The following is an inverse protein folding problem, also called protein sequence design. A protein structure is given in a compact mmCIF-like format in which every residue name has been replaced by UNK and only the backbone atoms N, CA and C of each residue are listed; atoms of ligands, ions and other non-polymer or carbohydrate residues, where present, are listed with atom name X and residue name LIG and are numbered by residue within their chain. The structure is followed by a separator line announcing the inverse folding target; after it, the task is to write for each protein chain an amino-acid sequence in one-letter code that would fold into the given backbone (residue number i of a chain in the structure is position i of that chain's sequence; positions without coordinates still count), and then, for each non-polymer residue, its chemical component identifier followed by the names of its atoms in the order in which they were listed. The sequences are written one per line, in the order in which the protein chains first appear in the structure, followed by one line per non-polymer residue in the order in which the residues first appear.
data_IF_351423813457
#
_entry.id   IF_351423813457
#
_cell.length_a   1.000
_cell.length_b   1.000
_cell.length_c   1.000
_cell.angle_alpha   90.00
_cell.angle_beta   90.00
_cell.angle_gamma   90.00
#
_symmetry.space_group_name_H-M   'P 1'
#
loop_
_entity.id
_entity.type
_entity.pdbx_description
1 polymer ?
#
# COMPACT_ATOMS: atom_id res chain seq x y z
N UNK A 1 29.89 50.27 52.37
CA UNK A 1 30.80 50.54 51.46
C UNK A 1 30.07 50.68 50.34
N UNK A 2 29.79 51.57 49.69
CA UNK A 2 29.12 51.96 48.08
C UNK A 2 27.90 51.48 47.59
N UNK A 3 26.76 51.82 47.57
CA UNK A 3 26.42 53.38 46.78
C UNK A 3 25.81 53.58 45.35
N UNK A 4 24.45 54.19 45.44
CA UNK A 4 23.60 54.39 44.81
C UNK A 4 23.35 54.30 43.07
N UNK A 5 22.07 54.43 42.39
CA UNK A 5 21.38 55.39 42.20
C UNK A 5 19.67 54.30 41.75
N UNK A 6 18.82 54.79 42.48
CA UNK A 6 17.19 56.17 42.11
C UNK A 6 17.17 56.12 40.71
N UNK A 7 15.86 56.05 39.98
CA UNK A 7 14.64 56.72 40.47
C UNK A 7 13.48 56.15 39.41
N UNK A 8 12.20 55.19 39.56
CA UNK A 8 11.41 55.65 39.58
C UNK A 8 10.32 56.87 38.92
N UNK A 9 9.52 56.90 38.10
CA UNK A 9 7.99 56.78 38.22
C UNK A 9 7.15 57.34 37.39
N UNK A 10 5.83 56.53 36.87
CA UNK A 10 4.98 56.95 36.64
C UNK A 10 4.90 58.17 35.48
N UNK A 11 3.50 58.34 34.39
CA UNK A 11 2.22 58.04 34.50
C UNK A 11 1.36 58.47 32.78
N UNK A 12 0.90 57.76 31.86
CA UNK A 12 -0.53 58.25 32.17
C UNK A 12 -0.95 59.40 31.34
N UNK A 13 -2.09 59.12 30.13
CA UNK A 13 -3.00 60.26 29.61
C UNK A 13 -2.83 60.18 28.47
N UNK A 14 -3.35 59.27 27.20
CA UNK A 14 -5.04 60.21 26.73
C UNK A 14 -5.25 61.24 26.22
N UNK A 15 -6.09 60.94 25.12
CA UNK A 15 -7.10 62.03 24.23
C UNK A 15 -5.94 62.46 22.88
N UNK A 16 -6.50 63.13 22.12
CA UNK A 16 -7.72 62.99 21.30
C UNK A 16 -7.27 63.60 20.02
N UNK A 17 -8.38 63.49 19.46
CA UNK A 17 -9.14 64.02 17.90
C UNK A 17 -9.19 63.75 16.69
N UNK A 18 -10.70 63.33 16.77
CA UNK A 18 -11.44 62.98 15.86
C UNK A 18 -11.51 64.00 14.43
N UNK A 19 -11.79 63.69 12.95
CA UNK A 19 -12.55 64.19 11.19
C UNK A 19 -12.69 63.37 10.84
N UNK A 20 -13.65 62.26 10.11
CA UNK A 20 -15.30 63.36 9.58
C UNK A 20 -15.48 61.87 8.87
N UNK A 21 -16.59 61.90 8.72
CA UNK A 21 -17.27 61.13 7.89
C UNK A 21 -17.68 62.19 6.67
N UNK A 22 -18.36 61.30 5.40
CA UNK A 22 -19.75 61.04 5.20
C UNK A 22 -20.31 59.90 4.66
N UNK A 23 -21.11 58.89 4.69
CA UNK A 23 -22.30 58.30 3.79
C UNK A 23 -22.48 58.98 2.75
N UNK A 24 -23.18 59.10 1.76
CA UNK A 24 -24.57 58.70 1.84
C UNK A 24 -25.62 57.20 2.15
N UNK A 25 -26.44 57.32 1.76
CA UNK A 25 -27.53 56.87 2.21
C UNK A 25 -28.37 57.56 0.93
N UNK A 26 -29.84 56.26 0.89
CA UNK A 26 -30.91 56.87 0.32
C UNK A 26 -31.14 57.12 -1.08
N UNK A 27 -32.28 57.06 -2.01
CA UNK A 27 -33.53 57.36 -1.97
C UNK A 27 -33.84 56.93 -3.24
N UNK A 28 -34.63 55.32 -3.48
CA UNK A 28 -36.25 54.70 -3.64
C UNK A 28 -37.02 55.66 -4.32
N UNK A 29 -37.85 54.57 -4.79
CA UNK A 29 -39.15 55.02 -5.32
C UNK A 29 -39.01 55.07 -6.93
N UNK A 30 -39.88 54.56 -7.84
CA UNK A 30 -41.11 53.48 -7.80
C UNK A 30 -41.66 53.62 -9.10
N UNK A 31 -42.42 52.82 -9.68
CA UNK A 31 -43.56 53.08 -10.62
C UNK A 31 -42.97 53.13 -11.98
N UNK A 32 -43.71 51.79 -12.93
CA UNK A 32 -44.75 52.08 -13.45
C UNK A 32 -44.75 52.46 -15.28
N UNK A 33 -44.55 51.10 -15.99
CA UNK A 33 -45.80 51.18 -16.99
C UNK A 33 -45.00 50.32 -18.03
N UNK A 34 -46.15 49.03 -17.76
CA UNK A 34 -46.44 47.64 -18.99
C UNK A 34 -47.18 48.52 -20.18
N UNK A 35 -47.34 47.61 -21.53
CA UNK A 35 -47.43 46.11 -21.08
C UNK A 35 -46.37 45.41 -22.60
N UNK A 36 -47.09 44.22 -22.81
CA UNK A 36 -47.53 43.46 -23.25
C UNK A 36 -46.78 41.70 -23.40
N UNK A 37 -48.03 40.95 -22.44
CA UNK A 37 -48.89 40.24 -23.27
C UNK A 37 -47.94 38.91 -23.72
N UNK A 38 -48.63 37.65 -23.10
CA UNK A 38 -49.16 36.59 -23.51
C UNK A 38 -48.43 35.50 -22.22
N UNK A 39 -49.15 34.30 -21.54
CA UNK A 39 -50.46 34.49 -20.77
C UNK A 39 -50.12 33.05 -20.12
N UNK A 40 -50.91 33.51 -19.22
CA UNK A 40 -51.78 31.91 -18.38
C UNK A 40 -51.12 30.90 -18.08
N UNK A 41 -50.87 29.99 -16.84
CA UNK A 41 -51.50 30.48 -15.38
C UNK A 41 -51.32 29.33 -14.77
N UNK A 42 -50.48 29.31 -13.56
CA UNK A 42 -50.73 28.92 -12.51
C UNK A 42 -51.26 27.55 -11.91
N UNK A 43 -50.65 27.20 -10.88
CA UNK A 43 -50.83 26.77 -9.18
C UNK A 43 -51.21 25.54 -9.43
N UNK A 44 -51.08 24.72 -8.75
CA UNK A 44 -50.58 24.35 -7.38
C UNK A 44 -52.05 23.58 -6.86
N UNK A 45 -52.23 22.43 -5.94
CA UNK A 45 -51.93 22.69 -4.35
C UNK A 45 -52.08 21.01 -3.97
N UNK A 46 -51.43 20.61 -3.24
CA UNK A 46 -51.98 19.55 -1.91
C UNK A 46 -52.00 18.33 -1.73
N UNK A 47 -50.83 17.57 -1.22
CA UNK A 47 -51.55 16.77 -0.03
C UNK A 47 -52.33 15.41 -0.17
N UNK A 48 -52.34 14.23 -0.21
CA UNK A 48 -52.80 13.09 0.93
C UNK A 48 -51.83 12.01 0.79
N UNK A 49 -51.84 11.32 1.90
CA UNK A 49 -51.27 10.08 2.43
C UNK A 49 -52.69 8.99 3.00
N UNK A 50 -52.59 8.04 2.53
CA UNK A 50 -53.00 6.94 2.86
C UNK A 50 -52.74 5.39 2.21
N UNK A 51 -52.97 4.62 3.51
CA UNK A 51 -52.41 3.25 3.11
C UNK A 51 -53.41 1.91 2.55
N UNK A 52 -52.75 0.97 2.28
CA UNK A 52 -53.69 -0.39 2.36
C UNK A 52 -53.23 -1.58 1.98
N UNK A 53 -52.72 -2.00 2.87
CA UNK A 53 -52.39 -3.82 2.87
C UNK A 53 -53.62 -4.68 2.32
N UNK A 54 -54.08 -5.78 1.29
CA UNK A 54 -54.56 -7.26 1.03
C UNK A 54 -53.08 -7.96 -0.18
N UNK A 55 -53.52 -9.04 0.53
CA UNK A 55 -52.86 -10.42 -0.06
C UNK A 55 -54.10 -10.89 -0.86
N UNK A 56 -53.84 -12.40 -1.84
CA UNK A 56 -52.79 -12.93 -2.26
C UNK A 56 -53.86 -13.68 -3.19
N UNK A 57 -52.66 -14.34 -4.44
CA UNK A 57 -53.19 -15.62 -5.64
C UNK A 57 -52.35 -14.93 -7.09
N UNK A 58 -52.24 -15.67 -7.87
CA UNK A 58 -51.23 -17.41 -7.99
C UNK A 58 -51.31 -17.63 -9.53
N UNK A 59 -50.66 -18.37 -9.62
CA UNK A 59 -50.34 -19.24 -10.83
C UNK A 59 -49.16 -18.39 -11.52
N UNK A 60 -47.77 -19.12 -11.59
CA UNK A 60 -47.19 -19.96 -12.43
C UNK A 60 -47.16 -19.24 -14.17
N UNK A 61 -45.81 -19.00 -14.67
CA UNK A 61 -44.73 -19.11 -15.79
C UNK A 61 -43.60 -19.26 -15.68
N UNK A 62 -43.08 -20.19 -16.48
CA UNK A 62 -41.70 -20.52 -16.41
C UNK A 62 -40.48 -19.23 -16.67
N UNK A 63 -39.65 -19.18 -15.96
CA UNK A 63 -38.11 -18.59 -16.14
C UNK A 63 -37.39 -19.87 -16.18
N UNK A 64 -36.89 -20.23 -17.34
CA UNK A 64 -35.74 -21.02 -17.59
C UNK A 64 -34.92 -20.72 -16.92
N UNK A 65 -33.73 -21.26 -15.82
CA UNK A 65 -32.10 -20.93 -15.59
C UNK A 65 -31.69 -20.91 -16.41
N UNK A 66 -31.09 -20.08 -16.79
CA UNK A 66 -29.68 -20.01 -17.40
C UNK A 66 -28.49 -19.95 -16.77
N UNK A 67 -28.01 -21.53 -16.57
CA UNK A 67 -26.71 -21.61 -16.06
C UNK A 67 -25.71 -20.84 -16.51
N UNK A 68 -24.80 -20.08 -16.10
CA UNK A 68 -23.58 -19.79 -16.66
C UNK A 68 -22.35 -20.80 -17.15
N UNK A 69 -22.37 -20.90 -18.08
CA UNK A 69 -20.75 -22.12 -18.58
C UNK A 69 -20.25 -20.91 -18.69
N UNK A 70 -19.02 -21.10 -18.34
CA UNK A 70 -17.69 -21.13 -18.29
C UNK A 70 -17.19 -19.87 -17.43
N UNK A 71 -17.29 -19.78 -16.61
CA UNK A 71 -16.40 -19.33 -15.43
C UNK A 71 -15.10 -20.50 -15.48
N UNK A 72 -13.76 -20.15 -16.62
CA UNK A 72 -12.30 -20.23 -16.12
C UNK A 72 -11.83 -20.17 -14.94
N UNK A 73 -12.06 -20.81 -13.74
CA UNK A 73 -11.07 -20.43 -12.69
C UNK A 73 -9.78 -20.68 -13.37
N UNK A 74 -8.80 -19.20 -13.15
CA UNK A 74 -7.18 -19.77 -12.94
C UNK A 74 -7.52 -20.24 -12.19
N UNK A 75 -7.20 -21.46 -11.66
CA UNK A 75 -7.11 -22.06 -9.89
C UNK A 75 -5.90 -21.43 -9.06
N UNK A 76 -6.79 -20.57 -7.95
CA UNK A 76 -5.66 -20.37 -6.95
C UNK A 76 -4.72 -21.82 -6.52
N UNK A 77 -3.50 -21.67 -6.28
CA UNK A 77 -2.58 -22.62 -6.24
C UNK A 77 -2.86 -23.36 -4.70
N UNK A 78 -3.06 -24.81 -5.16
CA UNK A 78 -3.45 -25.49 -3.44
C UNK A 78 -1.81 -25.94 -3.21
N UNK A 79 -2.08 -26.41 -1.43
CA UNK A 79 -0.69 -26.45 -1.07
C UNK A 79 0.19 -27.82 -2.12
N UNK A 80 -0.20 -28.01 -2.54
CA UNK A 80 0.57 -29.13 -3.98
C UNK A 80 1.27 -28.53 -4.81
N UNK A 81 0.89 -27.41 -5.17
CA UNK A 81 1.69 -26.63 -6.12
C UNK A 81 2.40 -25.72 -5.30
N UNK A 82 2.23 -25.65 -4.41
CA UNK A 82 3.52 -24.97 -3.54
C UNK A 82 4.82 -25.86 -3.23
N UNK A 83 4.55 -27.19 -3.09
CA UNK A 83 5.55 -28.35 -3.43
C UNK A 83 6.34 -28.49 -4.41
N UNK A 84 5.50 -28.50 -5.85
CA UNK A 84 6.05 -28.55 -6.68
C UNK A 84 6.98 -27.41 -7.02
N UNK A 85 6.51 -25.86 -7.04
CA UNK A 85 7.63 -25.06 -7.09
C UNK A 85 8.89 -25.27 -6.15
N UNK A 86 8.85 -26.07 -5.63
CA UNK A 86 10.17 -26.12 -4.65
C UNK A 86 10.98 -28.03 -5.32
N UNK A 87 10.51 -28.15 -6.41
CA UNK A 87 10.87 -29.44 -6.69
C UNK A 87 12.64 -29.08 -7.13
N UNK A 88 13.99 -29.94 -7.06
CA UNK A 88 14.89 -30.13 -7.42
C UNK A 88 15.04 -29.98 -8.81
N UNK A 89 14.16 -30.02 -9.85
CA UNK A 89 13.70 -30.16 -11.06
C UNK A 89 14.65 -28.86 -11.93
N UNK A 90 14.08 -27.23 -10.79
CA UNK A 90 14.98 -26.21 -11.29
C UNK A 90 15.83 -25.94 -11.13
N UNK A 91 16.88 -26.49 -10.51
CA UNK A 91 18.24 -26.19 -10.36
C UNK A 91 19.15 -26.79 -11.61
N UNK A 92 18.12 -27.75 -12.12
CA UNK A 92 19.13 -29.16 -13.02
C UNK A 92 18.74 -28.25 -14.44
N UNK A 93 18.32 -27.30 -14.41
CA UNK A 93 18.63 -26.29 -15.85
C UNK A 93 19.49 -25.62 -16.39
N UNK A 94 20.49 -25.09 -15.24
CA UNK A 94 21.85 -24.76 -15.48
C UNK A 94 23.13 -25.41 -15.68
N UNK A 95 23.15 -26.90 -14.62
CA UNK A 95 23.53 -27.77 -14.41
C UNK A 95 23.54 -28.51 -16.02
N UNK A 96 22.52 -28.44 -17.08
CA UNK A 96 22.49 -29.02 -18.07
C UNK A 96 22.66 -28.00 -19.43
N UNK A 97 22.67 -26.56 -19.18
CA UNK A 97 23.39 -25.71 -20.00
C UNK A 97 24.19 -25.29 -20.17
N UNK A 98 25.18 -25.91 -18.94
CA UNK A 98 26.44 -25.37 -18.73
C UNK A 98 27.34 -26.98 -19.34
N UNK A 99 26.82 -28.20 -19.29
CA UNK A 99 26.68 -29.47 -19.47
C UNK A 99 26.64 -29.16 -21.69
N UNK A 100 25.91 -28.65 -21.53
CA UNK A 100 25.75 -28.35 -23.67
C UNK A 100 26.98 -27.58 -23.49
N UNK A 101 27.18 -26.43 -23.46
CA UNK A 101 28.38 -25.48 -23.56
C UNK A 101 30.07 -26.36 -23.54
N UNK A 102 30.19 -26.87 -22.75
CA UNK A 102 31.08 -27.99 -22.26
C UNK A 102 31.21 -29.15 -23.64
N UNK A 103 29.94 -29.26 -23.92
CA UNK A 103 30.07 -30.68 -25.32
C UNK A 103 30.19 -29.69 -26.80
N UNK A 104 29.88 -28.28 -26.58
CA UNK A 104 30.07 -27.59 -27.93
C UNK A 104 31.48 -27.29 -27.70
N UNK A 105 32.01 -26.81 -26.85
CA UNK A 105 33.29 -26.90 -26.65
C UNK A 105 34.49 -27.41 -27.02
N UNK A 106 34.18 -29.04 -26.28
CA UNK A 106 34.69 -30.33 -26.83
C UNK A 106 34.86 -30.97 -28.10
N UNK A 107 34.02 -30.10 -29.24
CA UNK A 107 33.27 -30.08 -30.12
C UNK A 107 34.63 -29.67 -31.03
N UNK A 108 34.47 -28.16 -30.73
CA UNK A 108 34.90 -27.18 -31.14
C UNK A 108 36.90 -27.71 -31.06
N UNK A 109 36.95 -28.07 -29.74
CA UNK A 109 38.44 -28.69 -29.84
C UNK A 109 38.84 -29.82 -30.38
N UNK A 110 38.03 -30.73 -30.53
CA UNK A 110 38.06 -32.00 -31.54
C UNK A 110 37.96 -32.15 -32.96
N UNK A 111 37.48 -30.74 -33.72
CA UNK A 111 37.76 -30.68 -35.04
C UNK A 111 38.56 -29.71 -34.96
N UNK A 112 39.74 -29.72 -34.41
CA UNK A 112 41.07 -28.65 -34.93
C UNK A 112 41.50 -27.02 -35.09
N UNK A 113 39.95 -26.70 -34.96
CA UNK A 113 40.04 -24.71 -34.44
C UNK A 113 40.69 -24.59 -33.22
N UNK A 114 41.57 -23.61 -33.11
CA UNK A 114 42.08 -23.58 -32.18
C UNK A 114 43.46 -24.15 -31.02
N UNK A 115 44.26 -23.52 -30.34
CA UNK A 115 45.05 -24.45 -29.77
C UNK A 115 44.70 -24.62 -28.13
N UNK A 116 45.09 -25.99 -28.09
CA UNK A 116 44.61 -26.60 -26.80
C UNK A 116 45.16 -26.01 -25.59
N UNK A 117 46.35 -25.16 -25.36
CA UNK A 117 46.78 -24.88 -23.98
C UNK A 117 46.55 -23.69 -23.23
N UNK A 118 45.96 -22.64 -24.38
CA UNK A 118 45.51 -21.53 -23.55
C UNK A 118 44.18 -21.66 -23.15
N UNK A 119 43.24 -22.38 -23.40
CA UNK A 119 41.59 -22.49 -23.23
C UNK A 119 41.35 -22.98 -22.21
N UNK A 120 42.30 -24.01 -21.62
CA UNK A 120 42.46 -25.04 -20.73
C UNK A 120 42.22 -24.28 -18.96
N UNK A 121 43.04 -23.36 -19.40
CA UNK A 121 43.61 -22.63 -17.86
C UNK A 121 42.74 -21.70 -17.83
N UNK A 122 42.16 -20.99 -18.51
CA UNK A 122 40.77 -19.59 -18.70
C UNK A 122 40.27 -20.07 -18.89
N UNK A 123 39.49 -21.48 -19.01
CA UNK A 123 38.02 -21.74 -18.93
C UNK A 123 38.01 -22.62 -17.07
N UNK A 124 39.29 -23.42 -16.75
CA UNK A 124 38.98 -23.58 -15.48
C UNK A 124 39.45 -22.26 -14.24
N UNK A 125 39.90 -21.58 -14.87
CA UNK A 125 39.49 -20.03 -13.77
C UNK A 125 38.28 -19.60 -14.07
N UNK A 126 38.09 -19.20 -14.96
CA UNK A 126 36.37 -18.97 -15.20
C UNK A 126 35.15 -19.72 -14.45
N UNK A 127 35.33 -21.24 -14.41
CA UNK A 127 34.73 -21.95 -13.83
C UNK A 127 34.50 -22.02 -12.50
N UNK A 128 36.32 -21.77 -12.06
CA UNK A 128 36.42 -21.67 -10.62
C UNK A 128 35.78 -20.61 -10.14
N UNK A 129 35.65 -19.35 -10.98
CA UNK A 129 35.19 -17.71 -10.42
C UNK A 129 33.42 -18.00 -10.75
N UNK A 130 32.99 -18.92 -11.58
CA UNK A 130 31.45 -19.26 -11.93
C UNK A 130 30.94 -20.25 -10.55
N UNK A 131 31.76 -20.95 -10.63
CA UNK A 131 31.81 -22.03 -9.36
C UNK A 131 31.95 -21.27 -7.82
N UNK A 132 32.87 -20.37 -7.84
CA UNK A 132 32.76 -19.56 -6.53
C UNK A 132 31.71 -18.16 -6.32
N UNK A 133 31.28 -17.95 -7.31
CA UNK A 133 29.61 -17.10 -7.59
C UNK A 133 28.67 -17.81 -7.23
N UNK A 134 28.56 -19.08 -7.70
CA UNK A 134 27.71 -19.59 -7.66
C UNK A 134 27.40 -20.72 -6.23
N UNK A 135 28.37 -20.71 -5.41
CA UNK A 135 28.83 -21.19 -4.61
C UNK A 135 28.40 -20.49 -3.17
N UNK A 136 28.27 -18.95 -3.65
CA UNK A 136 27.61 -18.21 -2.72
C UNK A 136 26.20 -18.33 -2.64
N UNK A 137 25.49 -19.57 -1.91
CA UNK A 137 24.30 -19.52 -1.56
C UNK A 137 23.84 -17.84 -0.79
N UNK A 138 22.89 -17.46 -1.23
CA UNK A 138 22.44 -15.85 -1.22
C UNK A 138 22.05 -16.06 0.55
N UNK A 139 22.75 -14.92 0.81
CA UNK A 139 23.21 -14.80 2.27
C UNK A 139 21.80 -15.01 3.35
N UNK A 140 22.01 -16.71 3.73
CA UNK A 140 20.84 -17.05 4.76
C UNK A 140 20.68 -15.48 5.78
N UNK A 141 19.68 -14.94 5.40
CA UNK A 141 19.20 -13.72 6.10
C UNK A 141 18.40 -14.30 7.41
N UNK A 142 19.16 -14.04 8.48
CA UNK A 142 18.55 -15.00 10.01
C UNK A 142 17.28 -13.90 10.49
N UNK A 143 15.92 -14.52 9.96
CA UNK A 143 14.62 -14.02 10.17
C UNK A 143 14.74 -13.03 11.70
N UNK A 144 15.43 -14.00 12.64
CA UNK A 144 15.71 -13.27 14.24
C UNK A 144 15.93 -11.73 14.15
N UNK A 145 16.86 -11.49 13.15
CA UNK A 145 17.09 -10.34 13.28
C UNK A 145 16.41 -9.48 13.16
N UNK A 146 15.13 -9.95 12.33
CA UNK A 146 13.93 -8.34 12.05
C UNK A 146 12.77 -8.96 12.76
N UNK A 147 12.74 -9.91 13.56
CA UNK A 147 11.75 -9.93 14.89
C UNK A 147 12.52 -9.38 16.71
N UNK A 148 13.76 -8.67 17.08
CA UNK A 148 13.80 -8.30 17.55
C UNK A 148 13.69 -6.99 17.96
N UNK A 149 12.26 -6.66 18.84
CA UNK A 149 12.06 -5.48 18.84
C UNK A 149 13.68 -4.39 18.97
N UNK A 150 13.40 -3.49 18.56
CA UNK A 150 14.66 -2.20 18.65
C UNK A 150 14.04 -1.58 19.83
N UNK A 151 14.51 -0.71 20.46
CA UNK A 151 14.51 0.37 21.33
C UNK A 151 14.83 1.13 20.68
N UNK A 152 13.55 1.78 20.58
CA UNK A 152 13.27 3.90 20.19
C UNK A 152 14.81 4.58 20.70
N UNK A 153 15.07 5.18 20.02
CA UNK A 153 16.53 6.06 20.43
C UNK A 153 15.70 7.33 21.42
N UNK A 154 14.17 7.27 20.92
CA UNK A 154 13.71 8.62 22.12
C UNK A 154 13.15 8.43 23.12
N UNK A 155 12.38 6.78 23.36
CA UNK A 155 11.62 5.98 24.33
C UNK A 155 10.55 6.07 23.77
N UNK A 156 10.00 7.06 22.36
CA UNK A 156 8.92 6.36 22.28
C UNK A 156 8.74 6.10 20.38
N UNK A 157 7.69 5.37 20.14
CA UNK A 157 7.60 4.67 19.21
C UNK A 157 5.86 5.15 18.86
N UNK A 158 5.99 4.76 17.33
CA UNK A 158 4.60 5.37 17.06
C UNK A 158 3.99 3.71 15.84
N UNK A 159 2.56 4.20 15.20
CA UNK A 159 2.29 2.77 14.77
C UNK A 159 2.10 3.44 13.16
N UNK A 160 2.39 2.29 12.37
CA UNK A 160 2.02 2.85 10.68
C UNK A 160 1.18 1.73 10.04
N UNK A 161 0.13 1.68 9.71
CA UNK A 161 -0.58 0.15 9.02
C UNK A 161 -0.69 0.42 7.93
N UNK A 162 -0.31 -0.46 6.44
CA UNK A 162 -0.72 0.07 4.77
C UNK A 162 -1.21 -1.22 4.59
N UNK A 163 -2.16 -0.90 3.72
CA UNK A 163 -2.17 -2.40 2.95
C UNK A 163 -1.88 -1.93 1.48
N UNK A 164 -1.05 -3.16 0.54
CA UNK A 164 -0.64 -2.69 -0.55
C UNK A 164 -0.65 -4.14 -1.54
N UNK A 165 -1.59 -4.81 -1.48
CA UNK A 165 -1.30 -6.16 -2.28
C UNK A 165 -1.12 -7.18 -1.37
N UNK A 166 -0.33 -8.05 -1.95
CA UNK A 166 0.26 -9.62 -0.51
C UNK A 166 1.29 -9.15 0.14
N UNK A 167 0.70 -9.03 1.51
CA UNK A 167 1.46 -8.59 2.77
C UNK A 167 3.02 -9.20 2.94
N UNK A 168 3.38 -10.21 2.29
CA UNK A 168 4.63 -10.96 2.39
C UNK A 168 5.43 -9.43 1.49
N UNK A 169 5.13 -9.16 0.16
CA UNK A 169 6.62 -8.58 -0.37
C UNK A 169 6.20 -7.23 0.00
N UNK A 170 5.14 -6.81 1.05
CA UNK A 170 5.44 -5.42 1.41
C UNK A 170 5.84 -5.34 2.72
N UNK A 171 6.08 -6.51 3.10
CA UNK A 171 6.71 -6.43 4.76
C UNK A 171 8.30 -6.32 4.47
N UNK A 172 8.29 -7.36 3.58
CA UNK A 172 10.04 -8.07 2.63
C UNK A 172 10.46 -6.33 2.16
N UNK A 173 9.94 -5.31 1.30
CA UNK A 173 10.47 -4.40 0.50
C UNK A 173 10.70 -3.28 1.88
N UNK A 174 9.60 -3.17 3.23
CA UNK A 174 9.88 -2.35 3.63
C UNK A 174 11.11 -2.69 4.54
N UNK A 175 11.36 -3.72 5.10
CA UNK A 175 12.70 -4.00 5.79
C UNK A 175 13.97 -4.08 5.19
N UNK A 176 13.75 -4.68 3.88
CA UNK A 176 14.80 -4.02 3.05
C UNK A 176 15.53 -2.70 2.82
N UNK A 177 14.44 -2.05 2.95
CA UNK A 177 14.85 -0.46 2.70
C UNK A 177 14.82 0.43 4.25
N UNK A 178 14.14 -0.36 5.35
CA UNK A 178 14.13 0.51 6.42
C UNK A 178 15.04 -0.48 7.61
N UNK A 179 15.80 -1.48 7.30
CA UNK A 179 16.17 -2.41 8.10
C UNK A 179 16.12 -2.00 9.59
N UNK A 180 15.88 -2.99 10.57
CA UNK A 180 16.02 -2.41 11.78
C UNK A 180 17.71 -3.07 12.81
N UNK A 181 18.04 -3.31 12.00
CA UNK A 181 19.62 -3.94 12.06
C UNK A 181 20.73 -2.29 11.76
N UNK A 182 20.14 -1.44 10.89
CA UNK A 182 20.58 -0.60 10.81
C UNK A 182 20.41 1.06 11.70
N UNK A 183 19.25 0.96 12.59
CA UNK A 183 18.76 1.96 12.86
C UNK A 183 17.86 2.81 12.06
N UNK A 184 17.64 2.30 10.47
CA UNK A 184 16.53 3.04 9.96
C UNK A 184 15.61 3.71 10.36
N UNK A 185 14.89 3.53 12.05
CA UNK A 185 13.69 3.97 12.16
C UNK A 185 12.50 2.67 11.85
N UNK A 186 12.51 1.70 11.48
CA UNK A 186 11.61 0.73 11.83
C UNK A 186 12.32 -0.59 13.20
N UNK A 187 11.03 -0.55 13.77
CA UNK A 187 11.83 -0.85 15.07
C UNK A 187 10.93 -2.79 15.05
N UNK A 188 10.02 -3.02 14.89
CA UNK A 188 9.19 -3.91 14.49
C UNK A 188 8.12 -4.18 13.45
N UNK A 189 7.93 -4.99 12.75
CA UNK A 189 6.75 -5.60 11.80
C UNK A 189 5.85 -6.54 12.06
N UNK A 190 4.83 -6.18 11.74
CA UNK A 190 3.81 -7.62 11.76
C UNK A 190 2.62 -7.80 10.54
N UNK A 191 2.93 -8.54 10.18
CA UNK A 191 1.64 -9.03 8.85
C UNK A 191 0.46 -9.18 9.24
N UNK A 192 -0.77 -9.18 8.55
CA UNK A 192 -1.79 -9.14 9.45
C UNK A 192 -3.32 -8.54 8.61
N UNK A 193 -4.84 -8.39 9.05
CA UNK A 193 -6.01 -8.08 9.06
C UNK A 193 -6.17 -6.87 9.23
N UNK A 194 -7.01 -6.46 9.09
CA UNK A 194 -7.64 -5.23 9.34
C UNK A 194 -8.88 -4.59 8.29
N UNK A 195 -9.32 -3.51 8.14
CA UNK A 195 -10.50 -2.87 7.04
C UNK A 195 -11.91 -3.73 7.02
N UNK A 196 -12.00 -4.49 7.40
CA UNK A 196 -13.15 -5.51 6.82
C UNK A 196 -14.23 -5.48 8.11
N UNK A 197 -14.64 -6.38 7.58
CA UNK A 197 -16.11 -6.46 8.21
C UNK A 197 -15.99 -6.76 9.77
N UNK A 198 -16.65 -5.83 10.63
CA UNK A 198 -16.25 -5.80 12.27
C UNK A 198 -16.78 -7.15 12.64
N UNK A 199 -18.12 -7.68 12.42
CA UNK A 199 -18.86 -8.97 12.85
C UNK A 199 -18.27 -10.32 12.18
N UNK A 200 -17.02 -10.22 11.93
CA UNK A 200 -15.69 -10.96 11.17
C UNK A 200 -15.01 -10.84 12.35
N UNK A 201 -14.48 -12.03 13.47
CA UNK A 201 -14.00 -11.97 14.73
C UNK A 201 -12.68 -13.04 14.24
N UNK A 202 -11.32 -12.89 14.68
CA UNK A 202 -10.17 -13.78 14.48
C UNK A 202 -10.24 -14.43 12.72
N UNK A 203 -10.12 -13.85 11.62
CA UNK A 203 -10.24 -14.15 10.46
C UNK A 203 -8.59 -15.04 10.53
N UNK A 204 -8.77 -16.10 9.84
CA UNK A 204 -8.06 -16.46 9.18
C UNK A 204 -7.79 -16.22 7.72
N UNK A 205 -5.97 -16.90 7.40
CA UNK A 205 -6.32 -17.04 5.80
C UNK A 205 -6.86 -17.04 4.79
N UNK A 206 -7.71 -18.24 5.49
CA UNK A 206 -8.43 -19.03 4.01
C UNK A 206 -9.17 -18.33 3.64
N UNK A 207 -10.11 -18.01 4.77
CA UNK A 207 -11.38 -16.70 5.15
C UNK A 207 -10.72 -15.72 4.40
N UNK A 208 -10.02 -14.94 4.58
CA UNK A 208 -9.73 -13.91 3.76
C UNK A 208 -9.48 -13.53 2.30
N UNK A 209 -8.72 -15.06 2.25
CA UNK A 209 -8.86 -15.10 0.64
C UNK A 209 -9.92 -15.34 0.10
N UNK A 210 -11.27 -15.90 0.68
CA UNK A 210 -12.55 -15.83 -0.06
C UNK A 210 -12.91 -14.44 -0.66
N UNK A 211 -12.52 -13.46 0.05
CA UNK A 211 -13.02 -12.08 0.12
C UNK A 211 -14.55 -12.10 0.91
N UNK A 212 -15.05 -12.70 1.46
CA UNK A 212 -16.12 -12.80 2.39
C UNK A 212 -16.06 -11.97 3.67
N UNK A 213 -14.76 -11.79 4.46
CA UNK A 213 -14.51 -11.14 5.56
C UNK A 213 -14.37 -9.67 5.43
N UNK A 214 -13.97 -9.03 3.80
CA UNK A 214 -13.58 -8.08 3.60
C UNK A 214 -12.18 -7.38 4.13
N UNK A 215 -11.09 -7.87 4.92
CA UNK A 215 -9.93 -8.04 5.45
C UNK A 215 -9.43 -7.69 4.60
N UNK A 216 -8.41 -6.49 4.70
CA UNK A 216 -6.93 -5.95 3.92
C UNK A 216 -5.80 -7.26 4.53
N UNK A 217 -5.14 -7.51 3.24
CA UNK A 217 -3.89 -7.77 3.50
C UNK A 217 -3.20 -6.80 4.39
N UNK A 218 -2.45 -6.69 5.14
CA UNK A 218 -1.78 -5.38 5.69
C UNK A 218 -0.62 -5.69 6.73
N UNK A 219 0.53 -4.77 6.55
CA UNK A 219 1.42 -4.65 7.08
C UNK A 219 1.41 -3.55 8.11
N UNK A 220 1.79 -4.01 9.31
CA UNK A 220 1.94 -2.85 11.00
C UNK A 220 3.17 -2.89 11.11
N UNK A 221 3.42 -1.50 11.18
CA UNK A 221 4.71 -1.23 11.87
C UNK A 221 4.86 -0.25 12.74
N UNK A 222 5.62 -0.75 13.99
CA UNK A 222 6.16 -0.08 14.79
C UNK A 222 7.88 1.19 14.26
N UNK A 223 7.44 2.27 14.32
CA UNK A 223 8.62 2.96 14.06
C UNK A 223 8.86 3.79 15.39
N UNK A 224 10.26 4.47 14.93
CA UNK A 224 10.72 5.63 16.44
C UNK A 224 10.75 7.32 14.99
N UNK A 225 9.90 7.51 15.33
CA UNK A 225 9.44 8.84 14.97
C UNK A 225 10.42 10.13 14.79
N UNK A 226 11.71 9.70 16.08
CA UNK A 226 12.69 10.12 15.85
C UNK A 226 13.75 10.03 14.75
N UNK A 227 13.32 9.24 14.60
CA UNK A 227 14.43 8.46 12.86
C UNK A 227 13.82 8.18 11.55
N UNK A 228 13.03 7.79 11.30
CA UNK A 228 11.95 8.15 10.22
C UNK A 228 10.61 8.29 10.54
N UNK A 229 10.22 9.71 9.94
CA UNK A 229 9.01 10.45 9.78
C UNK A 229 8.00 9.51 9.11
N UNK A 230 6.39 10.05 9.82
CA UNK A 230 5.62 8.90 9.13
C UNK A 230 5.22 9.80 7.61
N UNK A 231 5.55 10.72 7.13
CA UNK A 231 5.73 10.76 5.55
C UNK A 231 5.91 10.17 5.31
N UNK A 232 7.40 9.88 5.45
CA UNK A 232 8.68 9.23 4.54
C UNK A 232 8.11 7.60 4.31
N UNK A 233 7.41 7.11 5.26
CA UNK A 233 6.98 5.76 5.30
C UNK A 233 5.68 5.04 4.51
N UNK A 234 4.85 7.03 4.76
CA UNK A 234 3.49 6.98 3.25
C UNK A 234 4.08 7.57 1.53
N UNK A 235 5.13 8.24 1.81
CA UNK A 235 6.32 8.01 0.60
C UNK A 235 6.61 7.05 0.06
N UNK A 236 7.30 5.93 0.59
CA UNK A 236 7.50 5.10 0.48
C UNK A 236 6.49 3.87 0.13
N UNK A 237 5.45 3.82 1.09
CA UNK A 237 4.37 3.31 0.29
C UNK A 237 3.46 3.34 -0.98
N UNK A 238 3.40 4.23 -0.94
CA UNK A 238 3.32 5.15 -2.81
C UNK A 238 4.01 4.32 -3.82
N UNK A 239 5.74 4.33 -3.24
CA UNK A 239 6.91 3.99 -4.19
C UNK A 239 6.69 2.56 -4.13
N UNK A 240 6.09 1.89 -3.52
CA UNK A 240 6.42 0.33 -3.32
C UNK A 240 5.19 -0.64 -4.67
N UNK A 241 4.05 0.23 -4.69
CA UNK A 241 3.18 -0.95 -5.48
C UNK A 241 2.67 0.14 -6.35
N UNK A 242 1.25 -0.18 -7.13
CA UNK A 242 0.36 0.00 -8.01
C UNK A 242 -0.61 0.84 -6.93
N UNK A 243 -1.24 2.36 -6.57
CA UNK A 243 -2.15 2.74 -6.29
C UNK A 243 -3.49 3.04 -6.89
N UNK A 244 -3.19 2.85 -8.15
CA UNK A 244 -4.56 2.89 -8.90
C UNK A 244 -5.41 2.07 -9.47
N UNK A 245 -5.20 0.46 -8.95
CA UNK A 245 -5.40 -0.53 -9.23
C UNK A 245 -6.75 -0.51 -7.85
N UNK A 246 -7.98 -0.22 -8.06
CA UNK A 246 -9.21 -0.84 -7.49
C UNK A 246 -8.89 -2.01 -6.73
N UNK A 247 -8.68 -2.71 -5.64
CA UNK A 247 -8.44 -4.21 -4.46
C UNK A 247 -7.86 -4.94 -5.77
N UNK A 248 -7.30 -4.78 -6.20
CA UNK A 248 -6.16 -5.90 -7.36
C UNK A 248 -4.71 -4.77 -6.78
N UNK A 249 -3.42 -5.46 -7.05
CA UNK A 249 -2.78 -5.60 -6.98
C UNK A 249 -1.66 -6.86 -7.74
N UNK A 250 -1.35 -5.98 -8.91
CA UNK A 250 -0.71 -7.19 -10.24
C UNK A 250 -1.30 -8.23 -10.76
N UNK A 251 -1.11 -9.40 -10.54
CA UNK A 251 -2.31 -10.24 -10.59
C UNK A 251 -3.04 -10.87 -9.41
N UNK A 252 -2.66 -10.23 -8.17
CA UNK A 252 -3.74 -10.32 -7.15
C UNK A 252 -4.74 -9.78 -6.84
N UNK A 253 -5.72 -10.22 -7.14
CA UNK A 253 -7.52 -9.60 -7.56
C UNK A 253 -8.61 -10.02 -6.26
N UNK A 254 -9.07 -8.74 -5.75
CA UNK A 254 -9.77 -8.91 -4.46
C UNK A 254 -9.45 -7.93 -3.64
N UNK A 255 -10.87 -7.52 -2.84
CA UNK A 255 -10.79 -6.49 -1.80
C UNK A 255 -9.73 -6.46 -0.84
N UNK A 256 -9.25 -7.71 -0.54
CA UNK A 256 -8.07 -8.48 0.41
C UNK A 256 -7.00 -7.69 -0.07
N UNK A 257 -6.57 -7.20 -1.08
CA UNK A 257 -5.11 -7.05 -1.78
C UNK A 257 -5.46 -5.21 -2.70
N UNK A 258 -6.63 -4.51 -1.83
CA UNK A 258 -6.65 -2.98 -2.47
C UNK A 258 -5.66 -2.62 -1.52
N UNK A 259 -5.40 -0.94 -2.16
CA UNK A 259 -4.27 -0.52 -1.43
C UNK A 259 -4.86 0.57 -0.73
N UNK A 260 -4.79 0.60 0.91
CA UNK A 260 -5.22 1.45 2.01
C UNK A 260 -4.20 1.83 2.70
N UNK A 261 -4.30 3.20 3.57
CA UNK A 261 -3.38 3.57 4.80
C UNK A 261 -4.83 3.45 6.16
N UNK A 262 -4.18 3.12 6.59
CA UNK A 262 -5.13 2.90 8.06
C UNK A 262 -4.57 3.62 9.42
N UNK A 263 -4.79 5.30 9.48
CA UNK A 263 -4.46 6.16 10.16
C UNK A 263 -4.29 5.38 11.37
N UNK A 264 -3.65 5.58 12.77
CA UNK A 264 -3.69 6.05 13.91
C UNK A 264 -4.05 7.19 14.95
N UNK A 265 -3.86 8.32 14.25
CA UNK A 265 -4.18 9.57 14.57
C UNK A 265 -5.00 10.27 13.58
N UNK A 266 -5.57 11.76 14.31
CA UNK A 266 -5.71 12.75 12.87
C UNK A 266 -4.75 13.50 12.45
N UNK A 267 -3.41 13.53 13.08
CA UNK A 267 -1.80 13.94 12.52
C UNK A 267 -1.38 12.93 11.42
N UNK A 268 -1.85 12.01 11.95
CA UNK A 268 -1.44 10.61 10.32
C UNK A 268 -2.36 10.56 9.50
N UNK A 269 -3.61 10.90 9.36
CA UNK A 269 -4.44 11.26 8.58
C UNK A 269 -4.15 12.51 7.56
N UNK A 270 -3.96 13.41 8.39
CA UNK A 270 -3.74 14.44 7.92
C UNK A 270 -2.04 15.04 7.13
N UNK A 271 -1.43 13.90 7.52
CA UNK A 271 -0.35 13.81 6.75
C UNK A 271 -0.29 13.00 5.96
N UNK A 272 -0.98 11.71 5.90
CA UNK A 272 -1.47 10.76 4.98
C UNK A 272 -2.56 11.21 3.55
N UNK A 273 -3.08 12.24 3.77
CA UNK A 273 -3.62 13.21 2.66
C UNK A 273 -2.81 13.95 1.79
N UNK A 274 -2.25 14.98 2.41
CA UNK A 274 -0.68 15.62 2.27
C UNK A 274 -0.13 14.73 1.30
N UNK A 275 0.74 13.60 1.60
CA UNK A 275 1.63 13.22 0.78
C UNK A 275 0.70 12.38 -0.36
N UNK A 276 -0.18 12.10 -0.26
CA UNK A 276 -1.11 11.24 -1.56
C UNK A 276 -1.36 12.61 -2.63
N UNK A 277 -1.53 13.54 -2.18
CA UNK A 277 -1.46 14.70 -3.12
C UNK A 277 -0.62 15.33 -3.94
N UNK A 278 0.57 15.28 -2.78
CA UNK A 278 2.27 15.42 -3.30
C UNK A 278 2.89 14.46 -4.46
N UNK A 279 2.39 13.33 -4.02
CA UNK A 279 2.84 11.86 -4.82
C UNK A 279 2.06 11.68 -6.12
N UNK A 280 0.41 12.16 -5.70
CA UNK A 280 -0.45 12.19 -7.25
C UNK A 280 0.00 13.16 -7.95
N UNK A 281 0.57 14.74 -7.90
CA UNK A 281 0.64 15.76 -8.79
C UNK A 281 1.96 15.52 -8.98
N UNK A 282 3.40 14.68 -8.53
CA UNK A 282 4.00 14.34 -8.79
C UNK A 282 4.75 13.33 -9.89
N UNK A 283 3.94 11.84 -9.49
CA UNK A 283 3.65 10.46 -10.30
C UNK A 283 2.74 10.24 -10.97
N UNK A 284 2.10 10.45 -10.67
CA UNK A 284 0.63 10.19 -11.36
C UNK A 284 -0.21 10.80 -11.97
N UNK A 285 -0.62 12.29 -11.85
CA UNK A 285 -0.97 13.42 -12.77
C UNK A 285 -0.33 13.71 -14.46
N UNK A 286 0.93 13.24 -14.16
CA UNK A 286 1.85 13.79 -15.47
C UNK A 286 1.56 12.58 -16.35
N UNK A 287 0.61 11.33 -15.88
CA UNK A 287 0.63 10.07 -16.68
C UNK A 287 -1.08 10.07 -17.16
N UNK A 288 -1.39 10.84 -16.39
CA UNK A 288 -2.84 10.64 -16.50
C UNK A 288 -3.98 9.61 -15.39
N UNK A 289 -2.97 9.26 -14.80
CA UNK A 289 -3.08 8.53 -13.67
C UNK A 289 -4.15 8.96 -12.40
N UNK A 290 -4.51 8.12 -11.58
CA UNK A 290 -5.70 8.79 -10.27
C UNK A 290 -5.36 7.55 -9.46
N UNK A 291 -4.49 8.42 -8.34
CA UNK A 291 -4.56 7.28 -6.92
C UNK A 291 -6.31 6.89 -6.33
N UNK A 292 -6.24 5.67 -6.22
CA UNK A 292 -7.35 5.39 -5.43
C UNK A 292 -7.30 4.42 -4.34
N UNK A 293 -6.11 4.82 -3.18
CA UNK A 293 -5.66 4.48 -1.76
C UNK A 293 -6.85 4.91 -0.76
N UNK A 294 -7.88 3.69 -0.35
CA UNK A 294 -8.42 4.30 0.86
C UNK A 294 -7.57 4.73 1.87
N UNK A 295 -7.92 5.94 2.71
CA UNK A 295 -7.46 7.00 3.39
C UNK A 295 -8.17 6.88 4.96
N UNK A 296 -8.43 5.73 5.64
CA UNK A 296 -9.60 5.69 7.00
C UNK A 296 -9.08 5.16 8.37
N UNK A 297 -9.51 5.39 9.49
CA UNK A 297 -8.78 4.91 10.29
C UNK A 297 -8.72 3.98 10.66
N UNK A 298 -7.51 3.55 11.53
CA UNK A 298 -7.44 2.17 11.83
C UNK A 298 -8.25 1.12 12.29
N UNK A 299 -8.85 0.29 12.16
CA UNK A 299 -9.98 -0.54 13.17
C UNK A 299 -9.34 -1.78 13.94
N UNK A 300 -9.98 -2.93 13.80
CA UNK A 300 -9.28 -3.96 14.71
C UNK A 300 -8.20 -4.50 13.74
N UNK A 301 -7.12 -4.77 14.77
CA UNK A 301 -6.04 -6.02 13.77
C UNK A 301 -6.05 -7.16 14.29
N UNK A 302 -5.73 -8.02 13.30
CA UNK A 302 -5.51 -9.64 13.49
C UNK A 302 -4.48 -9.55 12.98
N UNK A 303 -3.57 -10.34 13.96
CA UNK A 303 -2.11 -10.84 13.26
C UNK A 303 -2.07 -12.43 12.33
N UNK A 304 -1.93 -12.16 11.72
CA UNK A 304 -1.56 -13.52 10.59
C UNK A 304 -0.91 -14.19 11.23
N UNK A 305 -0.88 -15.72 11.19
CA UNK A 305 -0.58 -16.82 11.21
C UNK A 305 1.19 -16.60 11.14
N UNK A 306 1.65 -17.24 12.16
CA UNK A 306 3.53 -17.12 12.27
C UNK A 306 3.70 -17.61 10.92
N UNK A 307 3.52 -18.34 10.38
CA UNK A 307 4.00 -18.85 8.99
C UNK A 307 4.28 -17.70 7.89
N UNK A 308 3.37 -16.89 7.71
CA UNK A 308 3.14 -15.68 7.03
C UNK A 308 4.13 -14.78 7.59
N UNK A 309 4.18 -14.27 8.86
CA UNK A 309 5.76 -13.61 9.41
C UNK A 309 6.98 -13.69 8.98
N UNK A 310 7.55 -12.76 8.17
CA UNK A 310 8.85 -12.38 7.29
C UNK A 310 8.82 -13.73 6.60
N UNK A 311 7.94 -13.79 5.85
CA UNK A 311 7.50 -15.23 4.83
C UNK A 311 8.69 -15.21 3.87
N UNK A 312 8.85 -14.03 3.37
CA UNK A 312 10.21 -14.03 2.15
C UNK A 312 11.53 -14.00 2.65
N UNK A 313 11.46 -13.78 4.15
CA UNK A 313 12.82 -13.91 4.47
C UNK A 313 12.98 -15.68 4.77
N UNK A 314 12.16 -16.10 5.49
CA UNK A 314 12.23 -17.72 5.48
C UNK A 314 12.18 -18.16 4.32
N UNK A 315 11.42 -17.38 2.94
CA UNK A 315 10.92 -18.50 1.90
C UNK A 315 11.85 -17.06 0.61
N UNK A 316 13.13 -17.49 0.87
CA UNK A 316 13.80 -16.71 -0.39
C UNK A 316 13.36 -16.68 -2.08
N UNK A 317 12.85 -18.06 -2.09
CA UNK A 317 12.43 -17.53 -3.61
C UNK A 317 11.02 -18.13 -3.68
N UNK A 318 10.40 -17.80 -2.61
CA UNK A 318 8.83 -17.87 -2.22
C UNK A 318 8.19 -16.73 -2.89
N UNK A 319 6.82 -16.73 -3.08
CA UNK A 319 6.25 -15.97 -4.28
C UNK A 319 6.21 -14.51 -3.80
N UNK A 320 6.52 -13.19 -4.72
CA UNK A 320 6.77 -12.09 -4.54
C UNK A 320 6.17 -11.35 -5.46
N UNK A 321 5.26 -11.07 -5.57
CA UNK A 321 3.84 -9.83 -5.74
C UNK A 321 5.05 -8.55 -7.14
N UNK A 322 5.00 -9.09 -8.37
CA UNK A 322 5.99 -8.49 -9.32
C UNK A 322 5.59 -6.59 -9.35
N UNK A 323 4.98 -6.22 -8.74
CA UNK A 323 4.54 -4.71 -8.16
C UNK A 323 5.16 -4.42 -7.06
N UNK A 324 5.39 -4.91 -6.39
CA UNK A 324 6.47 -4.51 -5.07
C UNK A 324 8.01 -4.35 -5.29
N UNK A 325 8.24 -3.59 -6.07
CA UNK A 325 9.45 -2.74 -6.35
C UNK A 325 9.01 -1.26 -6.42
N UNK A 326 10.87 -0.72 -6.17
CA UNK A 326 10.75 0.67 -6.26
C UNK A 326 9.83 1.23 -8.01
N UNK A 327 9.22 2.44 -8.07
CA UNK A 327 8.80 2.92 -8.61
C UNK A 327 9.23 4.17 -9.67
N UNK A 328 10.03 4.60 -8.51
CA UNK A 328 10.88 5.67 -9.04
C UNK A 328 11.88 5.72 -8.02
#
# INVERSE_FOLDING_TARGET
MAELTEHAVSSDLSDELAVGLPLPENFSQSGNQTPDSTGLSARGIDNFRITGNITPDSDSERRTVLEPENFRQVGNPTPDSERRAASPANFNNYANHMAQVKAITDEMLAHGSFSSTLISSGWDLMLGRIKSLLNVAPPVVDPAKYRTRMTSATGKSEIATFAAGCFWGVEHIFLKHFPPSQNKGILKTSVGYTGGNPLVTHPDYKTVCTGATDHAEALRIEFDPGVVSYAELVEFFYRTHDPTTMNKQGADTGTQYRSAIYFHTPEQEATARRVTEEVQAKHFTPKGQKIVTEITAASQWWNAEDYHQLYLFKNPSGYQCPTHRLHW
#
